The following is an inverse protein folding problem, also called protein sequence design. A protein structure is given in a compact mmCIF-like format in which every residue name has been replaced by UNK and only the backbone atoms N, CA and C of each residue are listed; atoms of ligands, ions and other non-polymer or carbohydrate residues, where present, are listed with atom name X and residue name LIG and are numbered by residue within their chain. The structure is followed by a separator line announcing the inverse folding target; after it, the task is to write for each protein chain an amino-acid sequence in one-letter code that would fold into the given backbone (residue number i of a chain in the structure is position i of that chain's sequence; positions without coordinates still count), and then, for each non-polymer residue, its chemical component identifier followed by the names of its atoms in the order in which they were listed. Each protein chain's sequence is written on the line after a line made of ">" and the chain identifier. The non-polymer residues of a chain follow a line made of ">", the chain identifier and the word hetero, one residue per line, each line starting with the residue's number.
data_IF_944487094750
#
_entry.id   IF_944487094750
#
_cell.length_a   1.000
_cell.length_b   1.000
_cell.length_c   1.000
_cell.angle_alpha   90.00
_cell.angle_beta   90.00
_cell.angle_gamma   90.00
#
_symmetry.space_group_name_H-M   'P 1'
#
loop_
_entity.id
_entity.type
_entity.pdbx_description
1 polymer ?
#
# COMPACT_ATOMS: atom_id res chain seq x y z
N UNK A 1 -3.35 -12.77 9.24
CA UNK A 1 -4.53 -12.89 9.30
C UNK A 1 -5.22 -11.63 8.47
N UNK A 2 -6.12 -11.65 8.04
CA UNK A 2 -6.87 -10.70 6.95
C UNK A 2 -7.63 -9.83 8.33
N UNK A 3 -7.36 -8.04 7.71
CA UNK A 3 -7.81 -7.30 8.30
C UNK A 3 -9.26 -7.04 8.61
N UNK A 4 -9.56 -6.91 10.05
CA UNK A 4 -11.01 -6.68 10.52
C UNK A 4 -11.04 -5.68 11.62
N UNK A 5 -12.25 -4.72 11.21
CA UNK A 5 -12.67 -3.71 12.23
C UNK A 5 -13.83 -4.89 12.55
N UNK A 6 -13.81 -4.04 14.08
CA UNK A 6 -14.98 -4.63 15.47
C UNK A 6 -14.94 -3.75 16.19
N UNK A 7 -15.86 -3.53 17.02
CA UNK A 7 -16.42 -3.20 18.50
C UNK A 7 -15.03 -3.62 19.47
N UNK A 8 -14.36 -2.72 20.00
CA UNK A 8 -13.56 -3.12 21.26
C UNK A 8 -14.20 -3.39 21.88
N UNK A 9 -15.73 -3.03 22.30
CA UNK A 9 -16.27 -3.09 23.54
C UNK A 9 -16.72 -4.71 23.95
N UNK A 10 -16.87 -5.20 22.94
CA UNK A 10 -17.37 -6.61 22.72
C UNK A 10 -16.38 -7.36 23.31
N UNK A 11 -16.23 -8.49 24.71
CA UNK A 11 -15.58 -8.77 25.17
C UNK A 11 -15.07 -10.25 24.23
N UNK A 12 -16.89 -10.87 23.36
CA UNK A 12 -16.19 -12.08 22.53
C UNK A 12 -15.47 -11.81 21.18
N UNK A 13 -15.68 -10.14 20.96
CA UNK A 13 -14.90 -9.42 19.79
C UNK A 13 -13.61 -10.30 19.23
N UNK A 14 -12.71 -10.80 20.08
CA UNK A 14 -11.21 -10.81 19.90
C UNK A 14 -11.35 -12.46 19.11
N UNK A 15 -12.19 -13.31 20.17
CA UNK A 15 -12.15 -14.64 19.62
C UNK A 15 -12.94 -15.09 18.56
N UNK A 16 -14.55 -14.26 18.59
CA UNK A 16 -15.33 -14.43 17.30
C UNK A 16 -14.78 -13.87 15.88
N UNK A 17 -13.66 -12.66 15.85
CA UNK A 17 -13.14 -12.17 14.95
C UNK A 17 -12.07 -13.68 14.52
N UNK A 18 -11.57 -14.16 14.84
CA UNK A 18 -10.41 -15.10 14.69
C UNK A 18 -11.03 -16.57 14.34
N UNK A 19 -12.26 -16.92 14.50
CA UNK A 19 -13.12 -17.91 14.36
C UNK A 19 -14.15 -17.56 13.24
N UNK A 20 -14.26 -16.16 12.57
CA UNK A 20 -14.50 -15.87 11.46
C UNK A 20 -16.28 -15.63 11.60
N UNK A 21 -16.44 -15.56 12.86
CA UNK A 21 -18.17 -15.06 13.66
C UNK A 21 -18.16 -13.75 13.27
N UNK A 22 -19.35 -13.28 12.35
CA UNK A 22 -20.02 -12.23 11.71
C UNK A 22 -19.94 -11.10 12.83
N UNK A 23 -19.04 -9.83 13.12
CA UNK A 23 -19.38 -9.20 14.55
C UNK A 23 -18.71 -7.98 14.07
N UNK A 24 -18.20 -7.68 12.54
CA UNK A 24 -17.50 -6.23 11.97
C UNK A 24 -17.46 -6.08 10.62
N UNK A 25 -16.68 -5.52 10.47
CA UNK A 25 -16.24 -5.75 8.81
C UNK A 25 -14.93 -6.34 8.17
N UNK A 26 -15.19 -7.11 7.71
CA UNK A 26 -13.66 -7.78 7.06
C UNK A 26 -13.28 -7.51 5.63
N UNK A 27 -11.80 -7.46 6.23
CA UNK A 27 -11.30 -7.15 4.56
C UNK A 27 -10.51 -8.57 3.67
N UNK A 28 -10.96 -8.51 2.46
CA UNK A 28 -10.25 -9.65 2.53
C UNK A 28 -9.13 -9.84 1.93
N UNK A 29 -7.57 -10.74 1.95
CA UNK A 29 -6.88 -10.56 0.90
C UNK A 29 -7.00 -10.21 -0.68
N UNK A 30 -6.31 -9.40 -0.74
CA UNK A 30 -5.60 -9.22 -2.04
C UNK A 30 -5.99 -10.45 -3.43
N UNK A 31 -6.24 -11.30 -4.25
CA UNK A 31 -6.76 -12.11 -5.14
C UNK A 31 -4.89 -12.22 -5.50
N UNK A 32 -4.24 -11.42 -5.72
CA UNK A 32 -2.76 -11.32 -5.99
C UNK A 32 -1.73 -10.45 -5.67
N UNK A 33 -1.96 -10.95 -4.41
CA UNK A 33 -0.97 -9.93 -3.18
C UNK A 33 0.71 -9.30 -4.13
N UNK A 34 1.18 -8.42 -3.46
CA UNK A 34 2.00 -7.99 -3.63
C UNK A 34 3.38 -8.75 -3.59
N UNK A 35 4.33 -8.84 -4.64
CA UNK A 35 5.77 -9.73 -4.36
C UNK A 35 5.80 -9.75 -3.18
N UNK A 36 6.29 -10.85 -2.11
CA UNK A 36 7.29 -10.92 -0.73
C UNK A 36 7.89 -9.68 -1.10
N UNK A 37 8.78 -9.44 -1.91
CA UNK A 37 10.46 -9.01 -1.60
C UNK A 37 9.95 -7.42 -1.72
N UNK A 38 8.86 -6.82 -2.10
CA UNK A 38 8.65 -5.43 -2.14
C UNK A 38 7.70 -5.16 -1.11
N UNK A 39 7.42 -6.27 -0.10
CA UNK A 39 6.57 -5.65 0.89
C UNK A 39 7.35 -4.56 2.13
N UNK A 40 8.76 -4.63 2.11
CA UNK A 40 9.46 -3.83 2.92
C UNK A 40 9.31 -2.35 3.03
N UNK A 41 8.60 -2.30 1.44
CA UNK A 41 8.48 -0.37 1.20
C UNK A 41 7.49 0.04 2.17
N UNK A 42 6.21 -0.08 2.29
CA UNK A 42 5.46 0.17 3.03
C UNK A 42 5.78 0.39 4.64
N UNK A 43 7.11 -0.37 5.15
CA UNK A 43 7.76 0.64 6.23
C UNK A 43 8.98 1.31 6.36
N UNK A 44 9.24 1.41 5.29
CA UNK A 44 10.57 2.75 4.81
C UNK A 44 9.60 4.01 4.57
N UNK A 45 10.53 4.97 5.89
CA UNK A 45 10.06 5.86 5.50
C UNK A 45 10.64 6.42 3.96
N UNK A 46 9.98 7.62 3.47
CA UNK A 46 9.86 8.41 2.46
C UNK A 46 11.21 9.39 2.34
N UNK A 47 12.47 8.81 1.77
CA UNK A 47 13.50 9.85 1.56
C UNK A 47 13.59 11.07 0.84
N UNK A 48 12.38 11.23 0.02
CA UNK A 48 12.24 12.48 -1.01
C UNK A 48 11.55 12.29 -1.87
N UNK A 49 11.05 13.25 -2.45
CA UNK A 49 9.74 13.16 -3.46
C UNK A 49 10.97 13.71 -4.78
N UNK A 50 9.96 12.83 -5.97
CA UNK A 50 10.03 13.05 -7.05
C UNK A 50 9.81 13.58 -8.21
N UNK A 51 9.34 14.71 -8.49
CA UNK A 51 7.92 15.37 -9.49
C UNK A 51 8.12 14.53 -11.37
N UNK A 52 7.11 13.83 -11.56
CA UNK A 52 7.42 13.00 -12.46
C UNK A 52 6.33 14.00 -13.41
N UNK A 53 6.55 13.94 -15.32
CA UNK A 53 5.87 14.20 -16.00
C UNK A 53 4.12 13.51 -16.14
N UNK A 54 3.53 13.84 -16.72
CA UNK A 54 1.82 13.35 -17.01
C UNK A 54 2.05 11.94 -17.65
N UNK A 55 3.19 12.16 -18.59
CA UNK A 55 3.51 10.60 -19.31
C UNK A 55 3.98 9.57 -18.40
N UNK A 56 4.63 10.20 -17.45
CA UNK A 56 5.59 8.75 -16.94
C UNK A 56 4.51 8.81 -15.44
N UNK A 57 3.77 9.79 -14.81
CA UNK A 57 2.63 9.41 -14.06
C UNK A 57 1.64 7.92 -14.88
N UNK A 58 1.14 8.72 -15.86
CA UNK A 58 0.15 7.82 -16.49
C UNK A 58 0.83 6.40 -17.01
N UNK A 59 1.90 6.09 -17.20
CA UNK A 59 2.88 4.70 -17.38
C UNK A 59 3.04 4.15 -16.35
N UNK A 60 3.44 4.93 -14.98
CA UNK A 60 3.46 3.88 -13.39
C UNK A 60 2.13 3.80 -13.30
N UNK A 61 0.90 4.52 -13.35
CA UNK A 61 -0.72 4.15 -13.04
C UNK A 61 -1.12 2.90 -13.35
N UNK A 62 -0.68 2.83 -15.12
CA UNK A 62 -1.84 2.06 -15.90
C UNK A 62 -1.01 1.09 -16.60
N UNK A 63 0.23 1.25 -16.00
CA UNK A 63 0.78 0.06 -16.73
C UNK A 63 2.31 -0.74 -15.73
N UNK A 64 2.18 -0.27 -14.26
CA UNK A 64 3.22 -0.73 -13.61
C UNK A 64 4.53 -0.33 -14.22
N UNK A 65 4.63 0.08 -15.24
CA UNK A 65 6.67 0.53 -15.58
C UNK A 65 7.24 1.26 -14.94
N UNK A 66 8.97 1.00 -15.23
CA UNK A 66 9.42 2.02 -14.08
C UNK A 66 9.46 3.24 -14.99
N UNK A 67 9.55 3.92 -13.35
CA UNK A 67 10.06 5.12 -13.79
C UNK A 67 11.45 5.65 -14.02
N UNK A 68 11.66 6.25 -15.39
CA UNK A 68 12.71 6.26 -16.53
C UNK A 68 12.95 7.86 -15.95
N UNK A 69 14.16 8.16 -15.86
CA UNK A 69 15.50 9.23 -16.03
C UNK A 69 14.75 10.84 -17.27
N UNK A 70 14.00 10.41 -18.30
CA UNK A 70 13.37 11.63 -19.18
C UNK A 70 11.98 11.72 -18.43
N UNK A 71 11.45 10.89 -17.63
CA UNK A 71 10.12 11.05 -17.15
C UNK A 71 10.09 12.08 -15.60
N UNK A 72 11.34 12.11 -15.55
CA UNK A 72 11.44 13.26 -13.80
C UNK A 72 11.28 15.15 -14.82
N UNK A 73 10.58 15.32 -13.83
CA UNK A 73 10.66 17.02 -14.13
C UNK A 73 12.26 17.32 -13.70
N UNK A 74 12.60 18.33 -14.43
CA UNK A 74 13.93 18.43 -14.36
C UNK A 74 14.25 19.13 -12.71
N UNK A 75 13.67 18.87 -12.00
CA UNK A 75 13.96 19.73 -10.55
C UNK A 75 13.06 18.64 -9.03
N UNK A 76 14.06 17.70 -8.67
CA UNK A 76 14.42 17.75 -7.40
C UNK A 76 15.66 16.87 -7.43
N UNK A 77 16.75 16.86 -7.65
CA UNK A 77 18.09 16.39 -6.69
C UNK A 77 18.41 16.99 -5.93
N UNK A 78 18.21 16.91 -4.24
CA UNK A 78 19.20 17.08 -3.35
C UNK A 78 17.76 17.51 -2.08
N UNK A 79 17.82 16.98 -1.43
CA UNK A 79 17.41 17.28 0.11
C UNK A 79 18.44 17.09 1.42
N UNK A 80 19.35 17.98 1.67
CA UNK A 80 19.96 17.80 2.51
C UNK A 80 19.67 17.41 4.26
#
# INVERSE_FOLDING_TARGET
>A
PEPLIAAGRNPRGRGAAREGIPGGTRFHAQAAPLENRKRWIFGAPPAGEIPGEDGATAALLARGSALLPTGIDGGAGGGA
#
